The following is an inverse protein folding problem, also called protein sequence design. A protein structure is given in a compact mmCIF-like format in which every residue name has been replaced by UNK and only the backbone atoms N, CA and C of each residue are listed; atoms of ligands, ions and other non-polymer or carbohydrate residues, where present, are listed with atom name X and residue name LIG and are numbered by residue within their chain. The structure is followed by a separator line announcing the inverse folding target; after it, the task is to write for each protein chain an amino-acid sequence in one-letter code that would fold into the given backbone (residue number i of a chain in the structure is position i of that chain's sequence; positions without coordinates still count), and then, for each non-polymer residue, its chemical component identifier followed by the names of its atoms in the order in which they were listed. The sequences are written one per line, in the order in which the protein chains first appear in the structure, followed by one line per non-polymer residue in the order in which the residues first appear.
data_IF_301582261404
#
_entry.id   IF_301582261404
#
_cell.length_a   1.000
_cell.length_b   1.000
_cell.length_c   1.000
_cell.angle_alpha   90.00
_cell.angle_beta   90.00
_cell.angle_gamma   90.00
#
_symmetry.space_group_name_H-M   'P 1'
#
loop_
_entity.id
_entity.type
_entity.pdbx_description
1 polymer ?
#
# COMPACT_ATOMS: atom_id res chain seq x y z
N UNK A 1 -2.78 -23.14 -8.08
CA UNK A 1 -3.41 -21.98 -7.86
C UNK A 1 -2.45 -20.48 -8.12
N UNK A 2 -1.27 -20.30 -7.55
CA UNK A 2 -0.30 -19.54 -7.18
C UNK A 2 0.45 -19.55 -8.74
N UNK A 3 0.48 -20.24 -9.54
CA UNK A 3 1.21 -19.57 -11.42
C UNK A 3 0.12 -18.56 -11.72
N UNK A 4 -1.21 -18.82 -11.91
CA UNK A 4 -1.88 -18.04 -12.68
C UNK A 4 -1.74 -16.57 -12.03
N UNK A 5 -1.82 -16.69 -10.54
CA UNK A 5 -1.53 -15.23 -10.07
C UNK A 5 -0.10 -14.61 -10.37
N UNK A 6 1.07 -15.14 -10.67
CA UNK A 6 2.28 -15.01 -10.77
C UNK A 6 2.41 -14.66 -12.05
N UNK A 7 1.64 -15.27 -12.65
CA UNK A 7 1.65 -14.85 -14.35
C UNK A 7 1.21 -13.41 -14.32
N UNK A 8 -0.33 -13.82 -13.30
CA UNK A 8 -0.38 -11.77 -14.22
C UNK A 8 -0.18 -11.22 -13.26
N UNK A 9 0.46 -11.02 -12.43
CA UNK A 9 1.36 -10.21 -11.79
C UNK A 9 2.56 -10.14 -12.68
N UNK A 10 3.16 -10.94 -13.56
CA UNK A 10 4.42 -10.65 -14.21
C UNK A 10 3.37 -9.68 -15.42
N UNK A 11 2.54 -9.80 -15.80
CA UNK A 11 2.29 -9.27 -17.21
C UNK A 11 1.23 -7.71 -16.54
N UNK A 12 1.38 -7.97 -15.06
CA UNK A 12 1.00 -6.62 -14.77
C UNK A 12 1.99 -5.56 -14.71
N UNK A 13 2.80 -5.73 -14.79
CA UNK A 13 4.32 -4.79 -14.87
C UNK A 13 4.61 -4.06 -16.19
N UNK A 14 4.54 -5.15 -17.26
CA UNK A 14 4.11 -4.22 -18.39
C UNK A 14 2.64 -3.48 -18.75
N UNK A 15 2.38 -3.53 -18.03
CA UNK A 15 0.63 -2.40 -18.09
C UNK A 15 1.00 -1.02 -18.01
N UNK A 16 1.43 -0.12 -19.05
CA UNK A 16 1.17 1.15 -18.64
C UNK A 16 0.03 2.13 -18.03
N UNK A 17 -0.89 1.26 -18.19
CA UNK A 17 -2.05 2.04 -17.30
C UNK A 17 -2.53 1.84 -15.90
N UNK A 18 -1.33 1.01 -15.32
CA UNK A 18 -1.24 1.02 -14.13
C UNK A 18 0.09 1.08 -13.19
N UNK A 19 -0.45 2.16 -12.53
CA UNK A 19 1.12 3.11 -11.59
C UNK A 19 1.64 1.95 -10.59
N UNK A 20 2.83 2.37 -10.83
CA UNK A 20 3.77 1.19 -9.64
C UNK A 20 3.82 1.38 -7.96
N UNK A 21 2.49 2.56 -7.73
CA UNK A 21 1.75 2.30 -6.08
C UNK A 21 1.20 0.83 -6.66
N UNK A 22 0.00 0.61 -7.32
CA UNK A 22 -0.85 -0.48 -7.72
C UNK A 22 -0.19 -1.61 -8.03
N UNK A 23 0.84 -1.64 -8.88
CA UNK A 23 1.93 -2.57 -9.03
C UNK A 23 2.84 -3.33 -7.60
N UNK A 24 2.84 -2.68 -6.87
CA UNK A 24 4.01 -2.96 -6.05
C UNK A 24 3.07 -3.59 -4.66
N UNK A 25 1.16 -2.71 -4.25
CA UNK A 25 0.27 -3.46 -3.94
C UNK A 25 0.04 -4.44 -4.39
N UNK A 26 0.02 -4.73 -5.47
CA UNK A 26 -0.44 -5.94 -6.12
C UNK A 26 0.60 -7.00 -5.60
N UNK A 27 1.71 -6.80 -5.95
CA UNK A 27 3.14 -7.89 -5.55
C UNK A 27 2.95 -8.16 -4.11
N UNK A 28 2.60 -7.67 -2.97
CA UNK A 28 3.04 -7.33 -2.02
C UNK A 28 2.18 -8.37 -1.63
N UNK A 29 0.09 -8.39 -1.63
CA UNK A 29 -0.55 -8.64 -1.72
C UNK A 29 -0.78 -10.50 -1.87
N UNK A 30 -0.37 -10.33 -3.10
CA UNK A 30 -0.18 -11.82 -3.92
C UNK A 30 1.41 -12.27 -3.83
N UNK A 31 2.24 -12.21 -2.83
CA UNK A 31 3.49 -12.77 -2.05
C UNK A 31 3.03 -13.00 -0.32
N UNK A 32 2.55 -12.57 0.06
CA UNK A 32 1.69 -12.91 1.36
C UNK A 32 1.55 -13.96 2.20
N UNK A 33 0.25 -14.88 0.99
CA UNK A 33 0.11 -16.32 0.74
C UNK A 33 1.72 -17.28 1.18
N UNK A 34 2.62 -16.67 0.61
CA UNK A 34 4.20 -17.60 0.54
C UNK A 34 4.97 -17.42 1.63
N UNK A 35 5.02 -16.53 2.40
CA UNK A 35 5.75 -15.95 3.86
C UNK A 35 5.27 -17.01 4.75
N UNK A 36 5.28 -18.68 4.19
CA UNK A 36 5.02 -19.19 5.85
C UNK A 36 6.62 -19.63 6.60
N UNK A 37 7.62 -19.14 5.49
CA UNK A 37 8.80 -19.24 6.64
C UNK A 37 9.03 -17.59 7.35
N UNK A 38 9.26 -17.29 8.89
CA UNK A 38 9.43 -16.36 9.02
C UNK A 38 10.89 -15.72 8.89
N UNK A 39 11.48 -16.34 7.79
CA UNK A 39 12.88 -15.72 7.69
C UNK A 39 12.68 -14.28 7.21
N UNK A 40 12.13 -13.26 6.99
CA UNK A 40 12.41 -11.89 6.82
C UNK A 40 11.63 -10.74 7.62
N UNK A 41 10.92 -11.46 8.74
CA UNK A 41 10.52 -10.41 10.00
C UNK A 41 11.51 -9.57 10.12
N UNK A 42 12.42 -9.81 9.71
CA UNK A 42 13.90 -8.37 10.85
C UNK A 42 13.86 -7.05 9.68
N UNK A 43 13.31 -7.77 8.19
CA UNK A 43 13.37 -6.55 7.49
C UNK A 43 12.23 -5.66 6.99
N UNK A 44 11.02 -5.92 6.94
CA UNK A 44 9.40 -5.73 6.54
C UNK A 44 8.87 -5.17 8.05
N UNK A 45 8.46 -4.16 7.74
CA UNK A 45 7.40 -3.86 8.93
C UNK A 45 6.41 -4.25 8.87
N UNK A 46 5.34 -4.53 10.27
CA UNK A 46 4.16 -5.40 10.46
C UNK A 46 3.33 -5.39 9.49
N UNK A 47 2.72 -6.50 8.78
CA UNK A 47 1.35 -6.24 8.11
C UNK A 47 0.75 -5.29 8.10
N UNK A 48 0.19 -5.16 9.22
CA UNK A 48 -0.90 -4.14 9.84
C UNK A 48 -0.21 -2.23 9.71
N UNK A 49 1.09 -2.44 9.67
CA UNK A 49 1.70 -1.39 9.15
C UNK A 49 1.83 -1.34 7.93
N UNK A 50 2.64 -2.18 7.03
CA UNK A 50 2.55 -2.09 5.98
C UNK A 50 1.09 -1.69 5.13
N UNK A 51 0.06 -2.04 5.68
CA UNK A 51 -1.01 -2.21 4.69
C UNK A 51 -1.78 -0.65 4.77
N UNK A 52 -1.20 -0.19 6.77
CA UNK A 52 -1.62 1.13 6.70
C UNK A 52 -0.85 2.12 6.28
N UNK A 53 0.39 2.32 5.66
CA UNK A 53 1.07 3.23 4.52
C UNK A 53 -0.03 3.03 3.60
N UNK A 54 0.20 1.92 2.93
CA UNK A 54 -0.36 1.64 1.30
C UNK A 54 -1.46 2.47 1.83
N UNK A 55 -2.54 2.46 2.39
CA UNK A 55 -3.62 3.16 2.58
C UNK A 55 -4.16 4.40 2.48
N UNK A 56 -2.67 4.82 3.04
CA UNK A 56 -3.04 6.36 3.28
C UNK A 56 -2.09 7.13 1.86
N UNK A 57 -1.41 6.43 1.25
CA UNK A 57 -0.89 6.47 0.06
C UNK A 57 -1.90 6.71 -1.11
N UNK A 58 -2.58 5.47 -0.77
CA UNK A 58 -4.18 5.22 -1.80
C UNK A 58 -4.88 6.42 -1.74
N UNK A 59 -5.23 6.78 -0.39
CA UNK A 59 -6.20 7.97 0.11
C UNK A 59 -5.74 9.56 -0.79
N UNK A 60 -4.21 9.72 -1.04
CA UNK A 60 -4.15 10.81 -1.47
C UNK A 60 -4.21 10.96 -3.59
N UNK A 61 -4.36 9.75 -3.96
CA UNK A 61 -5.06 9.91 -5.13
C UNK A 61 -6.12 8.93 -5.08
N UNK A 62 -7.47 8.62 -4.46
CA UNK A 62 -7.84 7.90 -4.53
C UNK A 62 -8.98 7.19 -5.56
N UNK A 63 -9.06 8.18 -6.55
CA UNK A 63 -9.86 8.32 -7.67
C UNK A 63 -8.79 7.80 -8.80
N UNK A 64 -7.78 7.94 -8.88
CA UNK A 64 -6.85 7.22 -10.21
C UNK A 64 -6.29 6.02 -9.12
N UNK A 65 -6.05 5.84 -7.80
CA UNK A 65 -6.42 4.39 -7.40
C UNK A 65 -7.11 3.62 -7.98
N UNK A 66 -8.32 3.82 -7.69
CA UNK A 66 -9.48 2.83 -7.85
C UNK A 66 -9.77 3.05 -9.27
N UNK A 67 -9.51 3.56 -10.07
CA UNK A 67 -9.47 3.39 -11.40
C UNK A 67 -8.76 1.96 -11.92
N UNK A 68 -7.36 2.06 -11.48
CA UNK A 68 -6.58 1.49 -11.43
C UNK A 68 -6.23 -0.21 -11.20
N UNK A 69 -6.90 -0.02 -9.90
CA UNK A 69 -7.53 -1.42 -9.43
C UNK A 69 -8.84 -1.91 -10.00
N UNK A 70 -9.52 -1.31 -10.58
CA UNK A 70 -10.29 -1.70 -11.83
C UNK A 70 -10.20 -2.15 -12.59
N UNK A 71 -8.69 -1.62 -13.37
CA UNK A 71 -8.27 -2.39 -14.39
C UNK A 71 -7.79 -3.91 -14.29
N UNK A 72 -6.99 -3.94 -12.76
CA UNK A 72 -6.74 -5.20 -12.37
C UNK A 72 -7.89 -6.25 -11.88
N UNK A 73 -9.11 -5.75 -11.51
CA UNK A 73 -10.32 -6.50 -11.59
C UNK A 73 -10.72 -6.97 -13.03
N UNK A 74 -10.43 -6.20 -13.88
CA UNK A 74 -11.06 -6.71 -15.41
C UNK A 74 -10.61 -7.35 -16.02
N UNK A 75 -8.94 -7.36 -15.44
CA UNK A 75 -7.70 -7.63 -16.68
C UNK A 75 -7.20 -9.17 -15.56
N UNK A 76 -6.63 -8.77 -14.44
CA UNK A 76 -6.32 -10.06 -13.63
C UNK A 76 -6.93 -10.08 -12.78
N UNK A 77 -7.81 -11.23 -12.84
CA UNK A 77 -8.78 -11.48 -11.49
C UNK A 77 -8.41 -12.75 -11.02
N UNK A 78 -7.55 -13.29 -10.69
CA UNK A 78 -6.72 -14.36 -9.73
C UNK A 78 -5.79 -13.24 -9.07
N UNK A 79 -4.85 -12.14 -9.81
CA UNK A 79 -4.18 -11.19 -8.64
C UNK A 79 -5.73 -10.76 -7.97
N UNK A 80 -6.34 -10.03 -8.44
CA UNK A 80 -7.26 -9.07 -8.06
C UNK A 80 -8.07 -9.99 -7.05
N UNK A 81 -8.21 -11.03 -6.35
CA UNK A 81 -8.46 -11.49 -5.46
C UNK A 81 -7.72 -11.38 -4.22
N UNK A 82 -6.26 -11.21 -4.40
CA UNK A 82 -5.48 -11.07 -3.50
C UNK A 82 -5.05 -9.40 -2.94
N UNK A 83 -5.79 -8.33 -3.44
CA UNK A 83 -5.86 -7.14 -3.32
C UNK A 83 -7.11 -6.69 -2.88
N UNK A 84 -8.42 -7.18 -3.09
CA UNK A 84 -9.88 -7.41 -2.86
C UNK A 84 -10.24 -6.36 -2.13
N UNK A 85 -9.42 -7.28 -1.08
CA UNK A 85 -10.40 -6.47 0.80
C UNK A 85 -9.64 -5.38 0.52
N UNK A 86 -8.23 -4.72 0.46
CA UNK A 86 -7.61 -3.13 0.37
C UNK A 86 -8.94 -2.68 -0.56
N UNK A 87 -9.18 -3.25 -1.77
CA UNK A 87 -9.80 -2.60 -2.92
C UNK A 87 -11.36 -2.17 -1.65
N UNK A 88 -11.81 -2.91 -1.09
CA UNK A 88 -13.29 -2.89 -0.49
C UNK A 88 -13.30 -1.94 0.33
N UNK A 89 -11.96 -1.47 1.34
CA UNK A 89 -11.76 -0.97 2.37
C UNK A 89 -11.51 0.03 2.06
N UNK A 90 -10.89 0.91 0.62
CA UNK A 90 -11.28 2.21 -0.01
C UNK A 90 -12.62 2.20 -0.36
N UNK A 91 -13.23 1.84 -0.73
CA UNK A 91 -14.79 2.14 -1.38
C UNK A 91 -15.77 2.22 0.31
N UNK A 92 -15.85 1.04 0.96
CA UNK A 92 -16.70 1.40 2.32
C UNK A 92 -16.32 2.70 2.73
N UNK A 93 -15.52 3.29 2.93
CA UNK A 93 -14.80 4.60 3.51
C UNK A 93 -14.87 5.82 2.92
N UNK A 94 -16.47 6.32 3.32
CA UNK A 94 -16.84 7.46 1.73
C UNK A 94 -16.25 8.07 3.02
N UNK A 95 -16.42 8.08 4.39
CA UNK A 95 -15.67 9.53 5.03
C UNK A 95 -14.08 8.99 5.19
N UNK A 96 -13.35 9.32 4.08
CA UNK A 96 -11.93 8.91 4.09
C UNK A 96 -10.88 9.14 5.15
N UNK A 97 -11.77 10.19 6.23
CA UNK A 97 -10.85 10.56 7.06
C UNK A 97 -10.93 9.84 8.51
N UNK A 98 -12.11 9.38 8.78
CA UNK A 98 -11.89 7.91 9.85
C UNK A 98 -10.71 7.20 9.27
N UNK A 99 -10.66 6.51 8.72
CA UNK A 99 -9.82 5.67 7.79
C UNK A 99 -8.39 6.18 7.49
N UNK A 100 -8.43 7.43 7.00
CA UNK A 100 -6.56 8.22 7.27
C UNK A 100 -6.78 8.12 8.76
N UNK A 101 -7.33 8.75 9.64
CA UNK A 101 -6.60 8.47 10.89
C UNK A 101 -6.79 7.40 11.55
N UNK A 102 -6.96 6.17 11.19
CA UNK A 102 -7.27 4.87 12.04
C UNK A 102 -5.38 4.37 11.24
N UNK A 103 -5.50 4.72 9.93
CA UNK A 103 -4.11 3.98 9.62
C UNK A 103 -3.00 5.07 9.90
N UNK A 104 -3.45 6.48 10.29
CA UNK A 104 -1.96 7.48 10.95
C UNK A 104 -1.82 6.79 12.00
N UNK A 105 -3.11 6.57 13.05
CA UNK A 105 -2.57 5.88 14.58
C UNK A 105 -2.31 4.72 14.69
N UNK A 106 -2.52 4.03 13.58
CA UNK A 106 -1.63 2.29 13.64
C UNK A 106 -0.13 2.74 13.59
N UNK A 107 0.22 3.56 12.81
CA UNK A 107 2.02 4.03 12.44
C UNK A 107 2.27 4.91 13.59
N UNK A 108 1.67 5.78 14.29
CA UNK A 108 2.01 6.58 15.40
C UNK A 108 1.89 5.67 16.61
N UNK A 109 1.39 4.81 17.00
CA UNK A 109 1.71 3.88 17.87
C UNK A 109 2.69 3.21 17.49
N UNK A 110 3.42 2.81 16.08
CA UNK A 110 4.56 1.88 16.14
C UNK A 110 5.91 2.72 15.68
N UNK A 111 5.73 4.16 15.68
CA UNK A 111 7.14 5.07 15.55
C UNK A 111 7.55 5.94 17.08
N UNK A 112 8.50 5.64 17.55
CA UNK A 112 9.06 6.35 18.29
C UNK A 112 8.69 7.52 18.62
N UNK A 113 8.03 8.95 19.59
CA UNK A 113 8.09 10.25 19.69
C UNK A 113 7.33 10.02 17.90
N UNK A 114 6.56 9.94 17.70
CA UNK A 114 5.75 10.29 16.11
C UNK A 114 4.13 10.50 16.75
N UNK A 115 3.64 11.49 16.62
CA UNK A 115 2.35 11.84 16.46
C UNK A 115 1.57 11.31 15.23
N UNK A 116 -0.14 11.36 15.39
CA UNK A 116 -0.81 11.21 13.90
C UNK A 116 -0.33 12.49 13.32
N UNK A 117 -0.52 13.24 13.85
CA UNK A 117 -0.21 14.85 12.75
C UNK A 117 1.44 15.05 12.17
N UNK A 118 2.39 14.56 13.09
CA UNK A 118 3.20 13.95 12.07
C UNK A 118 3.53 13.04 11.32
N UNK A 119 2.62 11.79 10.95
CA UNK A 119 2.40 10.48 9.86
C UNK A 119 2.02 11.86 9.23
N UNK A 120 0.92 12.02 9.23
CA UNK A 120 0.04 12.96 8.06
C UNK A 120 0.83 14.02 7.47
N UNK A 121 1.32 14.46 8.08
CA UNK A 121 2.43 15.97 7.41
C UNK A 121 3.20 15.12 6.80
N UNK A 122 3.91 14.18 6.88
CA UNK A 122 4.91 13.36 6.20
C UNK A 122 4.46 12.77 4.72
N UNK A 123 3.17 12.02 5.12
CA UNK A 123 2.35 11.42 3.66
C UNK A 123 1.93 12.73 2.92
N UNK A 124 1.63 13.87 3.27
CA UNK A 124 1.49 14.79 2.31
C UNK A 124 2.82 15.64 1.94
N UNK A 125 3.69 16.19 2.86
CA UNK A 125 5.08 16.57 2.08
C UNK A 125 5.58 15.55 1.26
N UNK A 126 5.15 14.45 1.35
CA UNK A 126 6.64 13.11 0.45
C UNK A 126 5.06 13.24 -0.71
N UNK A 127 4.23 13.13 -0.47
CA UNK A 127 3.60 13.27 -1.68
C UNK A 127 3.61 14.37 -3.16
N UNK A 128 3.63 15.35 -2.17
CA UNK A 128 3.90 16.62 -2.96
C UNK A 128 5.06 17.53 -3.24
N UNK A 129 6.24 15.99 -2.81
CA UNK A 129 7.86 16.22 -3.51
C UNK A 129 8.39 15.49 -4.40
N UNK A 130 7.60 14.44 -4.65
CA UNK A 130 7.81 13.26 -4.99
C UNK A 130 7.19 12.89 -6.64
N UNK A 131 7.52 12.47 -7.44
CA UNK A 131 7.38 12.29 -8.92
C UNK A 131 6.40 11.24 -9.43
N UNK A 132 6.44 10.65 -8.10
CA UNK A 132 5.06 9.17 -8.11
C UNK A 132 4.88 8.65 -6.57
N UNK A 133 3.41 7.94 -6.83
CA UNK A 133 2.93 7.60 -5.12
C UNK A 133 4.02 7.02 -4.63
N UNK A 134 4.72 5.89 -5.32
CA UNK A 134 5.67 5.01 -5.11
C UNK A 134 7.19 5.24 -4.81
N UNK A 135 7.31 6.24 -4.71
CA UNK A 135 8.69 7.41 -4.67
C UNK A 135 8.24 7.92 -3.35
N UNK A 136 7.30 8.74 -3.09
CA UNK A 136 6.79 8.76 -1.80
C UNK A 136 6.76 7.85 -0.61
N UNK A 137 6.40 6.86 -0.94
CA UNK A 137 6.08 5.35 -0.06
C UNK A 137 7.28 5.32 0.23
N UNK A 138 8.84 4.93 -0.73
CA UNK A 138 9.76 4.88 -0.54
C UNK A 138 10.45 5.76 0.97
N UNK A 139 10.15 6.92 0.74
CA UNK A 139 10.42 8.50 1.89
C UNK A 139 9.87 8.16 2.78
N UNK A 140 8.90 7.92 2.62
CA UNK A 140 7.97 7.49 3.90
C UNK A 140 8.70 6.85 4.89
N UNK A 141 8.78 5.21 4.42
CA UNK A 141 9.55 3.71 4.82
C UNK A 141 10.53 4.36 5.13
N UNK A 142 11.69 5.23 4.62
CA UNK A 142 13.32 5.79 4.88
C UNK A 142 12.90 6.66 6.05
N UNK A 143 11.66 7.58 6.42
CA UNK A 143 11.63 8.05 7.49
C UNK A 143 11.31 6.86 8.88
N UNK A 144 10.15 6.46 8.74
CA UNK A 144 9.34 5.67 9.33
C UNK A 144 10.91 4.63 10.01
N UNK A 145 11.44 3.56 9.30
CA UNK A 145 12.46 3.38 9.82
C UNK A 145 13.99 3.59 10.39
N UNK A 146 13.51 5.10 10.75
CA UNK A 146 14.86 5.57 11.36
C UNK A 146 13.74 6.21 12.70
N UNK A 147 12.72 6.22 13.18
CA UNK A 147 11.33 6.21 14.30
C UNK A 147 11.30 4.81 14.56
N UNK A 148 11.54 3.37 14.07
CA UNK A 148 10.64 2.08 14.56
C UNK A 148 11.75 1.43 15.03
N UNK A 149 13.16 1.60 14.99
CA UNK A 149 14.46 1.00 15.26
C UNK A 149 15.19 1.61 16.44
#
# INVERSE_FOLDING_TARGET
MNEKKFDELHKLYDNSKIGSLVQEICEYFATQDDYEDNSYQDEIEPPEITESVYLLFCLQSREQILDELSIVQKKYPDLYRSVSGMHNTLLINMDYRFLENNCAQKIADHAKDTSVEDVLMHVDSFTRSSNSLSEAVDKFYSWLHSRSR
#
